data_IF_569766740377
#
_entry.id   IF_569766740377
#
_cell.length_a   1.000
_cell.length_b   1.000
_cell.length_c   1.000
_cell.angle_alpha   90.00
_cell.angle_beta   90.00
_cell.angle_gamma   90.00
#
_symmetry.space_group_name_H-M   'P 1'
#
loop_
_entity.id
_entity.type
_entity.pdbx_description
1 polymer ?
#
# COMPACT_ATOMS: atom_id res chain seq x y z
N UNK A 1 9.32 37.01 -34.81
CA UNK A 1 9.88 36.93 -33.96
C UNK A 1 11.57 36.35 -34.54
N UNK A 2 12.24 36.88 -34.10
CA UNK A 2 14.06 36.22 -33.80
C UNK A 2 14.01 34.51 -33.35
N UNK A 3 14.56 33.66 -33.90
CA UNK A 3 14.76 32.75 -33.55
C UNK A 3 15.36 32.26 -32.03
N UNK A 4 16.13 33.12 -31.65
CA UNK A 4 16.75 33.22 -30.28
C UNK A 4 15.62 33.45 -29.31
N UNK A 5 14.02 34.90 -29.52
CA UNK A 5 12.93 34.67 -28.58
C UNK A 5 12.53 33.96 -28.56
N UNK A 6 12.28 32.64 -29.90
CA UNK A 6 11.73 31.68 -29.54
C UNK A 6 12.12 30.49 -28.47
N UNK A 7 13.47 30.52 -28.74
CA UNK A 7 14.49 29.18 -28.00
C UNK A 7 14.09 29.64 -26.88
N UNK A 8 14.43 31.33 -26.24
CA UNK A 8 14.16 31.61 -25.09
C UNK A 8 12.98 31.12 -24.24
N UNK A 9 11.73 31.75 -25.14
CA UNK A 9 10.24 31.39 -24.38
C UNK A 9 10.34 29.40 -24.24
N UNK A 10 10.56 28.88 -25.16
CA UNK A 10 10.08 27.37 -24.53
C UNK A 10 11.29 27.30 -23.49
N UNK A 11 12.89 27.58 -23.68
CA UNK A 11 13.42 27.52 -22.32
C UNK A 11 12.99 27.49 -20.97
N UNK A 12 12.11 28.93 -21.30
CA UNK A 12 10.58 29.82 -20.12
C UNK A 12 9.85 28.71 -19.70
N UNK A 13 9.35 28.35 -20.57
CA UNK A 13 7.77 27.77 -20.96
C UNK A 13 8.42 25.99 -19.98
N UNK A 14 9.90 25.58 -20.23
CA UNK A 14 10.21 24.48 -19.84
C UNK A 14 10.76 24.71 -18.59
N UNK A 15 10.96 25.48 -17.90
CA UNK A 15 12.22 26.08 -16.87
C UNK A 15 10.55 26.35 -15.80
N UNK A 16 9.48 26.78 -15.58
CA UNK A 16 8.13 27.21 -15.82
C UNK A 16 7.59 25.67 -15.23
N UNK A 17 7.56 24.74 -16.24
CA UNK A 17 7.13 23.35 -15.91
C UNK A 17 7.31 22.36 -14.85
N UNK A 18 9.44 22.55 -15.04
CA UNK A 18 10.29 21.77 -14.60
C UNK A 18 10.35 22.34 -12.99
N UNK A 19 9.88 23.76 -13.20
CA UNK A 19 9.89 24.77 -11.05
C UNK A 19 9.08 23.47 -10.60
N UNK A 20 10.18 23.17 -9.34
CA UNK A 20 9.11 22.36 -8.16
C UNK A 20 8.06 23.45 -7.67
N UNK A 21 6.88 22.74 -8.20
CA UNK A 21 5.59 23.01 -7.74
C UNK A 21 5.40 22.68 -6.10
N UNK A 22 5.25 23.59 -5.22
CA UNK A 22 5.41 23.05 -3.88
C UNK A 22 4.45 22.08 -3.63
N UNK A 23 4.41 20.65 -3.89
CA UNK A 23 3.39 19.61 -3.52
C UNK A 23 2.94 20.09 -1.88
N UNK A 24 1.86 20.28 -1.73
CA UNK A 24 1.10 20.75 -0.47
C UNK A 24 0.64 18.74 -0.36
N UNK A 25 1.59 18.26 -0.32
CA UNK A 25 1.34 16.90 0.41
C UNK A 25 0.49 16.66 1.40
N UNK A 26 -0.13 17.79 2.26
CA UNK A 26 -1.13 17.69 2.84
C UNK A 26 -1.87 19.21 2.91
N UNK A 27 -3.00 18.55 2.44
CA UNK A 27 -3.57 20.03 2.53
C UNK A 27 -4.85 19.90 3.51
N UNK A 28 -4.91 21.14 4.67
CA UNK A 28 -5.69 21.48 5.54
C UNK A 28 -6.78 22.39 5.41
N UNK A 29 -7.96 22.28 5.94
CA UNK A 29 -9.16 22.54 5.98
C UNK A 29 -9.72 22.72 7.11
N UNK A 30 -9.50 23.37 8.36
CA UNK A 30 -9.38 23.60 9.45
C UNK A 30 -9.35 22.74 10.09
N UNK A 31 -10.85 22.16 10.74
CA UNK A 31 -10.48 20.52 11.28
C UNK A 31 -10.06 19.46 10.67
N UNK A 32 -10.53 19.61 9.31
CA UNK A 32 -9.98 18.25 8.05
C UNK A 32 -8.76 18.45 7.46
N UNK A 33 -8.06 17.24 7.59
CA UNK A 33 -6.79 17.37 6.97
C UNK A 33 -7.02 16.16 5.98
N UNK A 34 -5.85 16.44 4.79
CA UNK A 34 -6.47 15.32 3.80
C UNK A 34 -4.84 15.36 3.02
N UNK A 35 -4.26 14.07 3.69
CA UNK A 35 -2.83 13.42 3.08
C UNK A 35 -2.74 12.60 2.10
N UNK A 36 -1.52 12.44 1.66
CA UNK A 36 -1.36 11.12 0.38
C UNK A 36 0.04 10.98 -0.10
N UNK A 37 0.15 9.94 -0.81
CA UNK A 37 1.26 10.34 -1.85
C UNK A 37 0.40 9.03 -3.05
N UNK A 38 1.10 9.44 -4.00
CA UNK A 38 1.43 8.79 -5.20
C UNK A 38 2.39 7.96 -5.06
N UNK A 39 2.32 6.48 -5.78
CA UNK A 39 3.93 5.72 -6.25
C UNK A 39 3.78 4.93 -7.35
N UNK A 40 5.02 5.19 -8.00
CA UNK A 40 5.23 4.43 -9.35
C UNK A 40 6.63 3.18 -8.99
N UNK A 41 6.33 2.33 -9.68
CA UNK A 41 6.91 1.52 -9.76
C UNK A 41 7.06 1.10 -11.12
N UNK A 42 8.40 0.44 -11.28
CA UNK A 42 8.55 -0.44 -12.96
C UNK A 42 9.45 -1.61 -12.51
N UNK A 43 9.37 -2.68 -11.94
CA UNK A 43 9.56 -4.22 -11.51
C UNK A 43 10.16 -4.34 -12.89
N UNK A 44 11.55 -5.09 -12.91
CA UNK A 44 12.36 -5.68 -14.06
C UNK A 44 12.89 -6.83 -13.20
N UNK A 45 12.32 -8.33 -13.66
CA UNK A 45 13.69 -9.22 -13.07
C UNK A 45 14.48 -9.65 -13.96
N UNK A 46 16.10 -9.90 -13.92
CA UNK A 46 17.14 -9.75 -14.77
C UNK A 46 17.63 -11.06 -14.14
N UNK A 47 18.20 -12.24 -14.96
CA UNK A 47 18.93 -13.45 -14.29
C UNK A 47 20.55 -12.96 -14.44
N UNK A 48 20.92 -12.24 -15.38
CA UNK A 48 22.26 -11.12 -15.60
C UNK A 48 22.05 -10.13 -15.96
N UNK A 49 23.55 -9.08 -15.76
CA UNK A 49 23.41 -7.81 -16.23
C UNK A 49 23.07 -7.31 -17.51
N UNK A 50 22.91 -8.56 -18.51
CA UNK A 50 22.73 -8.34 -19.67
C UNK A 50 21.18 -8.69 -20.19
N UNK A 51 20.82 -8.97 -19.40
CA UNK A 51 19.35 -9.59 -19.78
C UNK A 51 18.30 -9.07 -18.43
N UNK A 52 17.34 -8.62 -19.02
CA UNK A 52 16.30 -7.80 -18.66
C UNK A 52 15.00 -8.07 -18.74
N UNK A 53 13.56 -8.31 -17.63
CA UNK A 53 12.40 -9.01 -18.72
C UNK A 53 11.74 -7.95 -17.44
N UNK A 54 10.27 -7.06 -18.24
CA UNK A 54 10.22 -5.93 -17.21
C UNK A 54 8.81 -7.34 -17.01
N UNK A 55 8.18 -7.17 -16.01
CA UNK A 55 7.12 -7.81 -15.14
C UNK A 55 5.90 -7.03 -15.28
N UNK A 56 6.27 -5.77 -14.55
CA UNK A 56 4.95 -4.97 -14.34
C UNK A 56 4.99 -3.42 -14.00
N UNK A 57 4.25 -2.84 -14.36
CA UNK A 57 4.09 -1.45 -13.34
C UNK A 57 3.01 -1.13 -12.73
N UNK A 58 3.68 -1.15 -10.83
CA UNK A 58 2.30 -1.01 -9.88
C UNK A 58 2.06 0.41 -9.48
N UNK A 59 1.44 1.44 -9.30
CA UNK A 59 0.73 2.18 -8.93
C UNK A 59 0.26 2.20 -8.03
N UNK A 60 0.70 2.87 -6.53
CA UNK A 60 0.11 2.79 -5.07
C UNK A 60 -0.38 4.37 -5.09
N UNK A 61 -1.50 4.28 -4.25
CA UNK A 61 -1.80 5.12 -4.05
C UNK A 61 -2.36 5.57 -2.56
N UNK A 62 -1.56 6.20 -2.15
CA UNK A 62 -2.16 6.32 0.16
C UNK A 62 -3.33 7.39 -0.25
N UNK A 63 -4.21 7.90 0.96
CA UNK A 63 -4.79 8.64 1.34
C UNK A 63 -5.32 8.38 2.46
N UNK A 64 -5.35 9.62 3.00
CA UNK A 64 -5.14 9.76 4.53
C UNK A 64 -6.27 10.76 5.01
N UNK A 65 -7.40 10.76 5.44
CA UNK A 65 -8.02 11.83 5.93
C UNK A 65 -8.21 11.90 7.24
N UNK A 66 -7.65 12.90 7.88
CA UNK A 66 -7.68 13.39 9.54
C UNK A 66 -8.98 14.25 9.79
N UNK A 67 -9.87 13.93 10.74
CA UNK A 67 -10.68 14.60 11.37
C UNK A 67 -11.06 15.11 12.66
N UNK A 68 -10.24 16.31 12.97
CA UNK A 68 -10.69 16.98 14.77
C UNK A 68 -11.78 17.34 15.14
N UNK A 69 -13.31 16.26 14.67
CA UNK A 69 -14.39 16.54 14.68
C UNK A 69 -14.76 17.14 15.81
N UNK A 70 -14.55 16.48 17.24
CA UNK A 70 -15.13 17.13 18.64
C UNK A 70 -13.34 17.93 19.09
N UNK A 71 -14.14 19.24 20.04
CA UNK A 71 -12.48 19.78 20.29
C UNK A 71 -12.79 20.53 21.35
N UNK A 72 -12.41 20.45 22.79
CA UNK A 72 -12.72 20.79 23.95
C UNK A 72 -14.78 20.82 24.37
N UNK A 73 -14.96 19.67 23.75
CA UNK A 73 -16.16 18.46 24.22
C UNK A 73 -17.22 19.63 23.62
N UNK A 74 -16.64 20.40 22.39
CA UNK A 74 -17.98 21.16 20.96
C UNK A 74 -18.05 20.01 19.95
N UNK A 75 -18.75 19.81 19.85
CA UNK A 75 -19.03 19.15 18.75
C UNK A 75 -19.75 20.06 17.42
N UNK A 76 -18.88 20.43 16.24
CA UNK A 76 -19.36 21.70 15.44
C UNK A 76 -19.22 23.17 15.62
N UNK A 77 -18.97 23.32 17.24
CA UNK A 77 -18.32 24.41 18.08
C UNK A 77 -19.81 24.95 18.47
N UNK A 78 -20.59 23.56 18.28
CA UNK A 78 -21.93 24.35 18.55
C UNK A 78 -22.53 23.29 20.20
N UNK A 79 -22.32 21.53 19.48
CA UNK A 79 -23.01 21.29 20.74
C UNK A 79 -22.06 20.41 21.49
N UNK A 80 -22.23 20.81 23.22
CA UNK A 80 -21.43 20.63 24.14
C UNK A 80 -21.35 18.85 24.26
N UNK A 81 -20.48 18.52 24.44
CA UNK A 81 -20.70 16.73 24.93
C UNK A 81 -19.67 16.63 26.43
N UNK A 82 -20.56 16.40 27.32
CA UNK A 82 -20.06 16.31 28.95
C UNK A 82 -18.80 15.57 29.35
N UNK A 83 -18.88 14.48 28.24
CA UNK A 83 -18.22 13.25 29.18
C UNK A 83 -16.94 13.26 28.14
N UNK A 84 -16.81 13.99 26.86
CA UNK A 84 -15.76 14.10 26.01
C UNK A 84 -14.82 15.09 26.08
N UNK A 85 -13.54 14.93 25.99
CA UNK A 85 -12.94 16.52 25.66
C UNK A 85 -12.28 16.42 24.66
N UNK A 86 -12.04 15.79 23.79
CA UNK A 86 -11.62 15.77 22.15
C UNK A 86 -11.95 14.39 21.60
N UNK A 87 -11.86 14.30 20.58
CA UNK A 87 -12.24 13.38 19.63
C UNK A 87 -11.51 13.34 18.56
N UNK A 88 -10.41 12.59 17.76
CA UNK A 88 -10.18 12.61 16.33
C UNK A 88 -10.59 11.39 15.43
N UNK A 89 -11.16 11.29 14.27
CA UNK A 89 -11.33 10.56 13.43
C UNK A 89 -10.15 10.11 12.49
N UNK A 90 -9.32 9.24 12.54
CA UNK A 90 -8.61 8.83 10.96
C UNK A 90 -9.50 7.28 10.30
N UNK A 91 -9.23 8.09 8.93
CA UNK A 91 -9.02 7.05 7.89
C UNK A 91 -7.96 6.76 6.83
N UNK A 92 -7.56 5.83 6.81
CA UNK A 92 -6.07 5.79 5.68
C UNK A 92 -7.15 4.36 5.17
N UNK A 93 -6.38 4.82 3.35
CA UNK A 93 -7.22 3.57 2.05
C UNK A 93 -5.50 3.98 1.21
N UNK A 94 -5.46 2.68 1.25
CA UNK A 94 -4.34 2.46 -0.34
C UNK A 94 -5.20 1.66 -1.30
N UNK A 95 -5.48 2.29 -2.48
CA UNK A 95 -5.16 1.62 -3.67
C UNK A 95 -3.78 1.40 -4.85
N UNK A 96 -3.96 0.28 -5.17
CA UNK A 96 -2.89 -0.23 -5.81
C UNK A 96 -3.66 -0.58 -7.08
N UNK A 97 -2.87 -0.26 -8.37
CA UNK A 97 -3.51 -0.47 -9.70
C UNK A 97 -1.59 -1.09 -10.12
N UNK A 98 -2.30 -2.70 -10.65
CA UNK A 98 -0.98 -3.19 -11.50
C UNK A 98 -1.08 -3.47 -12.94
N UNK A 99 -0.20 -2.64 -13.94
CA UNK A 99 -0.41 -2.45 -15.35
C UNK A 99 -0.30 -4.09 -16.16
N UNK A 100 0.04 -5.13 -15.25
CA UNK A 100 0.50 -6.18 -15.89
C UNK A 100 -1.07 -7.21 -16.79
N UNK A 101 -2.13 -7.15 -15.82
CA UNK A 101 -3.39 -7.18 -15.91
C UNK A 101 -3.96 -6.83 -17.29
N UNK A 102 -3.35 -5.63 -18.12
CA UNK A 102 -4.04 -4.73 -18.83
C UNK A 102 -3.26 -5.04 -20.27
N UNK A 103 -2.22 -5.29 -20.15
CA UNK A 103 -0.88 -5.15 -20.81
C UNK A 103 -0.68 -6.86 -21.38
N UNK A 104 -1.20 -7.27 -20.30
CA UNK A 104 -0.81 -9.01 -20.59
C UNK A 104 0.12 -9.72 -21.54
N UNK A 105 1.25 -8.99 -21.19
CA UNK A 105 2.09 -9.99 -21.60
C UNK A 105 2.03 -11.44 -21.45
N UNK A 106 2.82 -11.82 -22.75
CA UNK A 106 2.20 -13.46 -23.26
C UNK A 106 3.39 -14.51 -21.98
N UNK A 107 4.01 -13.78 -21.24
CA UNK A 107 4.91 -14.67 -20.44
C UNK A 107 4.40 -16.36 -19.83
N UNK A 108 4.89 -17.10 -20.58
CA UNK A 108 4.82 -18.25 -19.82
C UNK A 108 6.04 -18.63 -19.10
N UNK A 109 6.34 -19.04 -17.89
CA UNK A 109 7.10 -19.41 -16.85
C UNK A 109 7.54 -20.30 -17.54
N UNK A 110 8.55 -20.50 -18.72
CA UNK A 110 8.91 -21.83 -19.19
C UNK A 110 9.79 -22.68 -18.25
N UNK A 111 10.53 -21.70 -16.97
CA UNK A 111 11.60 -22.65 -16.14
C UNK A 111 11.57 -21.72 -15.32
N UNK A 112 11.91 -22.75 -13.99
CA UNK A 112 12.26 -21.66 -12.59
C UNK A 112 13.74 -21.97 -13.39
N UNK A 113 14.60 -21.56 -11.88
CA UNK A 113 16.23 -21.27 -12.27
C UNK A 113 16.39 -22.65 -11.85
N UNK A 114 15.88 -23.62 -11.87
CA UNK A 114 16.20 -25.10 -12.10
C UNK A 114 15.06 -25.88 -13.33
N UNK A 115 14.29 -25.12 -13.91
CA UNK A 115 13.68 -26.00 -15.16
C UNK A 115 12.68 -26.98 -14.78
N UNK A 116 11.83 -26.67 -13.75
CA UNK A 116 10.80 -27.19 -13.11
C UNK A 116 9.99 -26.79 -11.81
N UNK A 117 9.35 -25.73 -12.64
CA UNK A 117 8.36 -25.00 -11.80
C UNK A 117 6.94 -25.01 -11.70
N UNK A 118 6.29 -26.58 -12.36
CA UNK A 118 5.21 -26.94 -12.34
C UNK A 118 4.56 -28.18 -11.72
N UNK A 119 3.68 -28.00 -10.44
CA UNK A 119 3.37 -29.62 -9.74
C UNK A 119 3.20 -30.69 -10.86
N UNK A 120 3.90 -32.07 -10.37
CA UNK A 120 3.79 -33.03 -11.13
C UNK A 120 3.31 -34.12 -9.88
N UNK A 121 3.43 -35.09 -10.64
CA UNK A 121 2.80 -36.52 -9.56
C UNK A 121 3.48 -36.69 -8.21
N UNK A 122 2.80 -36.97 -7.81
CA UNK A 122 3.73 -37.71 -6.02
C UNK A 122 4.35 -36.34 -5.26
N UNK A 123 4.13 -34.94 -6.02
CA UNK A 123 4.83 -33.73 -4.90
C UNK A 123 5.93 -33.28 -5.79
N UNK A 124 6.64 -34.47 -7.04
CA UNK A 124 7.70 -33.80 -7.89
C UNK A 124 7.19 -32.24 -8.73
N UNK A 125 8.10 -32.09 -9.12
CA UNK A 125 8.30 -30.66 -9.97
C UNK A 125 8.54 -30.80 -11.64
N UNK A 126 7.84 -30.59 -12.42
CA UNK A 126 7.68 -31.11 -14.06
C UNK A 126 7.73 -29.88 -14.60
N UNK A 127 8.50 -30.06 -16.20
CA UNK A 127 8.41 -28.50 -17.03
C UNK A 127 7.22 -28.74 -17.56
N UNK A 128 6.83 -26.91 -18.28
CA UNK A 128 5.42 -26.98 -18.58
C UNK A 128 5.19 -27.99 -20.00
N UNK A 129 6.25 -28.88 -20.29
CA UNK A 129 5.62 -29.63 -21.55
C UNK A 129 5.07 -30.99 -20.92
N UNK A 130 5.11 -31.35 -20.08
CA UNK A 130 5.05 -32.46 -19.13
C UNK A 130 4.01 -32.50 -18.29
N UNK A 131 3.45 -30.93 -18.15
CA UNK A 131 2.49 -30.31 -17.29
C UNK A 131 1.48 -30.28 -18.32
N UNK A 132 1.95 -29.67 -19.53
CA UNK A 132 0.50 -29.86 -20.44
C UNK A 132 0.02 -31.10 -20.85
N UNK A 133 1.29 -32.06 -20.79
CA UNK A 133 0.59 -33.78 -21.41
C UNK A 133 -0.79 -34.49 -19.99
N UNK A 134 -0.28 -33.58 -18.53
CA UNK A 134 -0.73 -33.79 -17.41
C UNK A 134 -2.28 -33.48 -17.51
N UNK A 135 -2.26 -32.13 -17.91
CA UNK A 135 -3.57 -31.63 -18.08
C UNK A 135 -4.71 -32.25 -19.06
N UNK A 136 -4.22 -32.52 -20.32
CA UNK A 136 -4.89 -32.73 -21.33
C UNK A 136 -4.44 -32.97 -22.58
N UNK A 137 -3.14 -32.83 -22.25
CA UNK A 137 -2.34 -33.43 -23.62
C UNK A 137 -2.52 -32.09 -24.70
N UNK A 138 -2.38 -32.39 -26.60
CA UNK A 138 -2.59 -31.76 -27.19
C UNK A 138 -3.59 -30.63 -27.30
N UNK A 139 -4.76 -30.72 -26.34
CA UNK A 139 -5.53 -29.36 -26.00
C UNK A 139 -5.19 -28.31 -25.16
N UNK A 140 -4.34 -28.44 -24.70
CA UNK A 140 -3.72 -28.14 -23.39
C UNK A 140 -3.22 -26.53 -24.09
N UNK A 141 -4.12 -25.09 -24.15
CA UNK A 141 -3.94 -23.97 -24.64
C UNK A 141 -3.25 -23.58 -24.11
N UNK A 142 -1.90 -23.22 -24.33
CA UNK A 142 -0.79 -22.53 -23.27
C UNK A 142 -1.20 -21.07 -22.92
N UNK A 143 -2.38 -20.41 -23.62
CA UNK A 143 -2.86 -18.91 -22.71
C UNK A 143 -3.14 -19.17 -21.17
N UNK A 144 -3.43 -20.73 -20.86
CA UNK A 144 -4.10 -21.04 -19.57
C UNK A 144 -2.87 -20.93 -18.66
N UNK A 145 -1.57 -20.73 -19.19
CA UNK A 145 -0.17 -20.27 -18.28
C UNK A 145 -0.01 -18.80 -18.15
N UNK A 146 -1.09 -17.91 -18.76
CA UNK A 146 -0.39 -16.41 -19.02
C UNK A 146 -1.38 -15.60 -18.39
N UNK A 147 -1.35 -14.57 -18.17
CA UNK A 147 -2.26 -13.72 -17.60
C UNK A 147 -3.23 -13.79 -19.24
N UNK A 148 -3.34 -13.15 -20.19
CA UNK A 148 -3.90 -13.48 -21.12
C UNK A 148 -4.90 -14.58 -21.33
N UNK A 149 -4.56 -15.54 -20.46
CA UNK A 149 -5.86 -16.72 -20.56
C UNK A 149 -6.69 -16.37 -19.74
N UNK A 150 -6.41 -15.70 -18.71
CA UNK A 150 -7.24 -15.11 -17.81
C UNK A 150 -8.57 -14.27 -18.49
N UNK A 151 -9.88 -14.67 -17.82
CA UNK A 151 -11.15 -13.89 -18.78
C UNK A 151 -10.46 -12.33 -18.30
N UNK A 152 -11.52 -11.52 -19.39
CA UNK A 152 -10.82 -9.78 -19.14
C UNK A 152 -11.53 -9.48 -18.11
N UNK A 153 -13.62 -10.13 -17.28
CA UNK A 153 -13.36 -10.13 -15.58
C UNK A 153 -12.14 -10.34 -14.98
N UNK A 154 -11.79 -11.56 -14.92
CA UNK A 154 -10.47 -12.04 -14.08
C UNK A 154 -9.38 -10.67 -13.81
N UNK A 155 -8.68 -10.45 -14.97
CA UNK A 155 -8.19 -9.72 -14.97
C UNK A 155 -8.46 -8.31 -14.44
N UNK A 156 -9.80 -7.73 -15.00
CA UNK A 156 -10.51 -6.49 -14.36
C UNK A 156 -10.32 -6.51 -12.38
N UNK A 157 -10.84 -7.67 -12.33
CA UNK A 157 -11.22 -8.28 -10.17
C UNK A 157 -9.84 -7.99 -10.32
N UNK A 158 -8.42 -8.64 -10.70
CA UNK A 158 -7.27 -8.37 -10.18
C UNK A 158 -6.12 -7.08 -10.16
N UNK A 159 -6.70 -6.76 -11.16
CA UNK A 159 -5.92 -5.27 -11.65
C UNK A 159 -5.96 -4.00 -10.83
N UNK A 160 -6.87 -4.03 -9.91
CA UNK A 160 -7.04 -3.25 -8.34
C UNK A 160 -7.29 -4.32 -6.99
N UNK A 161 -6.67 -3.55 -6.57
CA UNK A 161 -6.28 -4.04 -4.94
C UNK A 161 -6.73 -2.47 -4.26
N UNK A 162 -7.79 -2.51 -3.59
CA UNK A 162 -8.55 -2.07 -2.88
C UNK A 162 -8.99 -1.48 -1.37
N UNK A 163 -8.22 -1.58 -0.16
CA UNK A 163 -7.90 -1.31 0.87
C UNK A 163 -7.98 -0.74 2.26
N UNK A 164 -9.42 -0.37 2.82
CA UNK A 164 -9.80 0.70 4.00
C UNK A 164 -8.35 -0.18 5.23
N UNK A 165 -7.20 0.27 4.99
CA UNK A 165 -6.19 0.38 5.96
C UNK A 165 -6.33 0.57 7.52
N UNK A 166 -6.72 1.73 7.87
CA UNK A 166 -7.39 1.86 8.82
C UNK A 166 -8.19 3.34 9.17
N UNK A 167 -9.25 2.96 10.31
CA UNK A 167 -10.09 4.01 10.34
C UNK A 167 -10.44 3.38 11.69
N UNK A 168 -10.07 4.43 12.51
CA UNK A 168 -10.36 4.31 14.26
C UNK A 168 -11.01 5.79 14.58
N UNK A 169 -11.25 5.83 15.32
CA UNK A 169 -11.63 7.19 16.23
C UNK A 169 -10.60 6.97 17.75
N UNK A 170 -9.75 8.50 17.89
CA UNK A 170 -8.99 8.47 18.99
C UNK A 170 -10.66 9.07 20.03
N UNK A 171 -10.43 9.05 21.36
CA UNK A 171 -11.68 9.88 22.09
C UNK A 171 -10.79 10.00 23.37
N UNK A 172 -10.87 11.04 24.10
CA UNK A 172 -10.21 11.18 25.63
C UNK A 172 -11.46 11.34 26.09
N UNK A 173 -11.32 11.13 27.28
CA UNK A 173 -12.62 11.52 28.04
C UNK A 173 -12.22 12.95 29.01
N UNK A 174 -13.58 13.32 29.43
CA UNK A 174 -13.10 14.58 30.36
C UNK A 174 -13.20 13.21 31.57
N UNK A 175 -12.63 14.61 33.02
CA UNK A 175 -12.30 14.32 33.85
C UNK A 175 -12.21 12.84 34.36
N UNK A 176 -11.90 12.02 33.43
CA UNK A 176 -10.91 10.75 33.61
C UNK A 176 -10.08 10.89 32.76
N UNK A 177 -8.85 10.24 33.37
CA UNK A 177 -7.66 9.82 32.74
C UNK A 177 -7.80 9.07 31.97
N UNK A 178 -8.55 8.17 31.34
CA UNK A 178 -8.93 7.56 29.92
C UNK A 178 -8.74 8.26 28.76
N UNK A 179 -7.51 7.49 27.70
CA UNK A 179 -7.97 7.75 26.30
C UNK A 179 -8.49 6.16 25.67
N UNK A 180 -9.51 6.46 24.63
CA UNK A 180 -9.81 5.02 24.28
C UNK A 180 -9.73 5.46 22.29
N UNK A 181 -9.06 4.46 22.06
CA UNK A 181 -9.09 4.25 20.31
C UNK A 181 -9.87 3.36 19.66
N UNK A 182 -10.82 3.36 18.99
CA UNK A 182 -11.59 2.19 18.83
C UNK A 182 -11.94 2.29 16.51
N UNK A 183 -11.25 1.51 16.71
CA UNK A 183 -11.58 0.52 15.05
C UNK A 183 -10.30 -0.31 14.60
N UNK A 184 -10.16 0.14 13.05
CA UNK A 184 -9.55 -0.70 12.46
C UNK A 184 -7.87 -0.75 12.49
N UNK A 185 -7.08 -0.76 13.16
CA UNK A 185 -5.79 0.10 13.33
C UNK A 185 -4.68 -0.84 13.07
N UNK A 186 -3.40 -0.39 13.48
CA UNK A 186 -1.94 -1.35 13.75
C UNK A 186 -1.19 -1.12 15.41
N UNK A 187 -1.02 -2.45 15.23
CA UNK A 187 0.03 -2.28 16.79
C UNK A 187 0.96 -1.59 16.47
N UNK A 188 1.46 -0.30 16.72
CA UNK A 188 3.22 0.58 16.86
C UNK A 188 3.59 0.30 18.00
N UNK A 189 4.28 -0.40 18.45
CA UNK A 189 5.01 -0.39 19.81
C UNK A 189 6.60 -0.08 19.31
N UNK A 190 7.37 0.97 19.38
CA UNK A 190 8.71 1.06 18.99
C UNK A 190 9.47 0.58 18.07
N UNK A 191 9.40 1.41 16.71
CA UNK A 191 9.97 0.92 16.12
C UNK A 191 11.42 1.57 15.99
N UNK A 192 12.14 0.37 16.04
CA UNK A 192 13.55 0.77 16.25
C UNK A 192 14.21 -0.23 14.61
N UNK A 193 14.65 0.53 13.99
CA UNK A 193 14.91 0.38 13.01
C UNK A 193 15.82 -1.59 12.16
N UNK A 194 14.70 -1.36 11.18
CA UNK A 194 14.94 -3.33 10.91
C UNK A 194 14.45 -4.29 11.56
N UNK A 195 14.14 -3.99 13.04
CA UNK A 195 13.79 -5.06 13.89
C UNK A 195 11.98 -5.23 14.23
N UNK A 196 11.46 -6.10 14.35
CA UNK A 196 10.32 -6.15 14.35
C UNK A 196 10.60 -6.96 16.08
N UNK A 197 10.95 -6.12 16.93
CA UNK A 197 11.32 -6.95 18.49
C UNK A 197 10.54 -7.16 19.33
N UNK A 198 9.33 -6.10 19.12
CA UNK A 198 8.19 -6.06 20.03
C UNK A 198 6.23 -6.17 19.52
N UNK A 199 6.70 -6.29 18.27
CA UNK A 199 5.41 -5.99 17.04
C UNK A 199 5.49 -7.30 16.72
N UNK A 200 5.17 -8.02 17.54
CA UNK A 200 5.33 -9.70 16.53
C UNK A 200 3.27 -9.85 16.30
N UNK A 201 2.80 -9.29 17.41
CA UNK A 201 1.32 -9.56 16.87
C UNK A 201 0.17 -9.00 16.06
N UNK A 202 1.02 -8.04 14.70
CA UNK A 202 0.78 -7.74 13.63
C UNK A 202 0.46 -9.07 12.83
N UNK A 203 -0.55 -9.48 12.60
CA UNK A 203 -0.55 -10.46 11.15
C UNK A 203 0.08 -9.98 10.12
N UNK A 204 0.83 -10.59 9.08
CA UNK A 204 1.60 -10.03 8.15
C UNK A 204 0.80 -10.44 6.79
N UNK A 205 0.51 -9.66 5.81
CA UNK A 205 0.06 -10.18 4.54
C UNK A 205 1.19 -10.50 3.73
N UNK A 206 1.72 -11.55 3.41
CA UNK A 206 2.59 -12.06 2.62
C UNK A 206 2.23 -12.22 1.23
N UNK A 207 0.80 -12.25 0.31
CA UNK A 207 0.61 -13.09 -0.83
C UNK A 207 0.67 -11.44 -1.29
N UNK A 208 1.02 -11.00 -1.23
CA UNK A 208 1.84 -9.44 -1.96
C UNK A 208 3.51 -10.32 -1.93
N UNK A 209 3.76 -10.64 -3.74
CA UNK A 209 5.12 -10.55 -3.76
C UNK A 209 6.56 -10.41 -3.07
N UNK A 210 7.05 -11.42 -2.91
CA UNK A 210 7.79 -11.50 -1.69
C UNK A 210 8.99 -10.12 -1.51
N UNK A 211 9.18 -10.16 -0.28
CA UNK A 211 10.09 -9.47 0.38
C UNK A 211 10.99 -8.64 -0.36
N UNK A 212 11.33 -8.59 -1.47
CA UNK A 212 12.21 -7.78 -2.84
C UNK A 212 11.07 -6.41 -2.74
N UNK A 213 9.66 -6.89 -2.98
CA UNK A 213 9.23 -5.72 -3.36
C UNK A 213 8.62 -4.58 -2.52
N UNK A 214 9.61 -4.60 -0.95
CA UNK A 214 9.42 -3.46 -0.13
C UNK A 214 10.47 -2.33 -0.79
N UNK A 215 10.02 -1.37 -0.71
CA UNK A 215 10.63 0.11 -1.37
C UNK A 215 11.93 0.47 -0.46
N UNK A 216 12.77 0.52 -0.63
CA UNK A 216 14.13 1.39 -0.26
C UNK A 216 13.62 2.45 0.30
N UNK A 217 14.25 2.85 1.12
CA UNK A 217 15.18 3.18 2.16
C UNK A 217 14.96 2.49 3.64
N UNK A 218 13.77 2.05 3.97
CA UNK A 218 13.67 1.02 5.50
C UNK A 218 12.43 1.28 5.55
N UNK A 219 11.32 1.06 4.57
CA UNK A 219 9.68 1.49 5.18
C UNK A 219 8.33 1.00 4.95
N UNK A 220 8.74 -0.24 4.17
CA UNK A 220 7.38 -0.75 3.59
C UNK A 220 6.78 -2.10 4.62
N UNK A 221 7.20 -2.45 6.36
CA UNK A 221 6.38 -2.94 7.15
C UNK A 221 4.87 -3.11 7.66
N UNK A 222 5.08 -1.19 7.71
CA UNK A 222 3.61 -0.74 7.33
C UNK A 222 2.35 -1.22 6.41
N UNK A 223 3.27 -1.72 4.96
CA UNK A 223 2.03 -1.87 4.22
C UNK A 223 1.86 -2.96 4.13
N UNK A 224 2.55 -4.05 4.59
CA UNK A 224 2.26 -5.39 5.01
C UNK A 224 1.45 -5.88 6.22
N UNK A 225 1.56 -5.23 7.38
CA UNK A 225 0.73 -5.34 8.23
C UNK A 225 -0.59 -5.30 8.60
N UNK A 226 -1.37 -6.73 8.33
CA UNK A 226 -2.71 -6.01 8.61
C UNK A 226 -3.16 -5.87 9.99
N UNK A 227 -4.14 -4.52 9.27
CA UNK A 227 -4.21 -3.95 11.16
C UNK A 227 -6.08 -4.63 11.25
N UNK A 228 -6.10 -4.77 12.29
CA UNK A 228 -7.06 -5.32 13.57
C UNK A 228 -8.09 -4.36 13.81
N UNK A 229 -9.85 -5.30 13.60
CA UNK A 229 -10.59 -4.31 14.96
C UNK A 229 -10.56 -4.37 16.01
N UNK A 230 -9.80 -3.43 16.85
CA UNK A 230 -10.05 -3.20 18.71
C UNK A 230 -10.28 -2.45 18.97
N UNK A 231 -10.23 -2.26 20.26
CA UNK A 231 -10.22 -1.47 21.26
C UNK A 231 -8.66 -0.92 21.88
N UNK A 232 -8.27 0.40 22.03
CA UNK A 232 -7.19 0.44 22.86
C UNK A 232 -7.65 1.84 23.91
N UNK A 233 -7.12 1.01 24.60
CA UNK A 233 -7.61 1.85 26.11
C UNK A 233 -5.96 2.24 26.81
N UNK A 234 -5.94 3.58 27.24
CA UNK A 234 -4.47 3.96 27.81
C UNK A 234 -5.36 5.13 29.10
N UNK A 235 -4.47 4.12 30.40
CA UNK A 235 -5.07 5.06 31.19
C UNK A 235 -3.92 5.84 32.27
N UNK A 236 -4.10 7.15 32.30
CA UNK A 236 -2.68 7.75 32.90
C UNK A 236 -2.80 7.77 34.47
N UNK A 237 -1.54 7.15 34.87
CA UNK A 237 -1.46 6.93 36.36
C UNK A 237 -0.86 8.27 36.59
N UNK A 238 -0.51 9.36 36.04
CA UNK A 238 -0.02 10.71 36.43
C UNK A 238 1.42 10.69 36.95
N UNK A 239 1.85 11.50 37.58
CA UNK A 239 3.34 11.22 38.43
C UNK A 239 3.41 10.31 39.08
N UNK A 240 3.84 8.66 39.52
CA UNK A 240 3.96 8.01 40.16
C UNK A 240 5.48 8.25 41.13
N UNK A 241 6.01 9.12 40.66
CA UNK A 241 7.27 9.11 41.49
C UNK A 241 7.46 10.79 41.14
N UNK A 242 7.50 11.37 42.84
CA UNK A 242 7.76 12.80 42.91
C UNK A 242 8.99 12.26 43.69
N UNK A 243 10.56 12.86 43.48
CA UNK A 243 11.44 13.41 43.95
C UNK A 243 11.63 14.44 45.21
#
# INVERSE_FOLDING_TARGET
>A
MSEHRAKLAVLGAILLALAPRAARATQKFGPIQLSGNLQTANIVRTPDQNTYEYIMNRNIAHIQLDYDWLQSGKFYNKYDIPFIDSSRLLIKWRGVYDSIYDTTPGFIQKEDIHGRAYPGPNGSFVNVFDFAKLKGGPGFARSALTVSGLSRRDRDGLKFDNQLREAYADIKLRNIPLSVRAGRQQIVWGETDNFRMLDRANSLDLTWHFQQEIPPPAYGWDEIRRPFWMLKFLYDVGDVWKL
#
